data_IF_316009486791
#
_entry.id   IF_316009486791
#
_cell.length_a   1.000
_cell.length_b   1.000
_cell.length_c   1.000
_cell.angle_alpha   90.00
_cell.angle_beta   90.00
_cell.angle_gamma   90.00
#
_symmetry.space_group_name_H-M   'P 1'
#
loop_
_entity.id
_entity.type
_entity.pdbx_description
1 polymer ?
#
# COMPACT_ATOMS: atom_id res chain seq x y z
N UNK A 1 -3.98 -13.24 -19.02
CA UNK A 1 -4.49 -11.39 -19.23
C UNK A 1 -5.06 -11.14 -17.94
N UNK A 2 -4.84 -10.15 -17.83
CA UNK A 2 -5.73 -9.50 -16.02
C UNK A 2 -7.30 -9.18 -16.16
N UNK A 3 -7.87 -9.63 -15.31
CA UNK A 3 -9.29 -9.23 -15.29
C UNK A 3 -9.36 -7.59 -15.40
N UNK A 4 -10.35 -7.01 -15.46
CA UNK A 4 -10.44 -5.59 -15.22
C UNK A 4 -11.74 -4.72 -14.85
N UNK A 5 -11.70 -4.60 -13.63
CA UNK A 5 -13.40 -4.28 -13.00
C UNK A 5 -13.15 -2.63 -13.15
N UNK A 6 -14.56 -2.62 -13.06
CA UNK A 6 -14.71 -1.44 -12.74
C UNK A 6 -15.59 -1.33 -11.51
N UNK A 7 -15.47 -0.39 -10.80
CA UNK A 7 -15.73 -0.14 -9.26
C UNK A 7 -16.06 1.30 -8.93
N UNK A 8 -17.81 1.45 -8.76
CA UNK A 8 -17.26 2.76 -8.21
C UNK A 8 -16.48 3.34 -7.05
N UNK A 9 -16.05 4.35 -7.01
CA UNK A 9 -15.00 4.75 -5.42
C UNK A 9 -16.12 5.13 -5.08
N UNK A 10 -17.17 5.63 -5.00
CA UNK A 10 -17.68 6.25 -3.52
C UNK A 10 -18.89 5.17 -3.03
N UNK A 11 -18.82 4.06 -3.86
CA UNK A 11 -20.01 3.05 -3.45
C UNK A 11 -19.48 1.98 -4.16
N UNK A 12 -18.53 1.39 -3.63
CA UNK A 12 -17.89 0.18 -3.83
C UNK A 12 -18.73 -1.45 -4.21
N UNK A 13 -19.12 -1.94 -5.57
CA UNK A 13 -20.17 -2.74 -5.43
C UNK A 13 -19.40 -4.04 -4.79
N UNK A 14 -19.87 -4.52 -3.67
CA UNK A 14 -19.96 -5.24 -2.73
C UNK A 14 -19.15 -6.92 -3.35
N UNK A 15 -19.76 -7.31 -4.62
CA UNK A 15 -19.76 -8.56 -5.57
C UNK A 15 -18.21 -8.62 -5.97
N UNK A 16 -17.91 -7.45 -6.58
CA UNK A 16 -16.96 -7.19 -7.55
C UNK A 16 -15.47 -7.13 -6.18
N UNK A 17 -15.38 -6.19 -5.18
CA UNK A 17 -15.01 -6.52 -3.86
C UNK A 17 -14.27 -7.87 -3.94
N UNK A 18 -15.65 -8.98 -3.35
CA UNK A 18 -15.36 -9.84 -2.98
C UNK A 18 -14.58 -10.98 -3.79
N UNK A 19 -14.56 -10.26 -5.33
CA UNK A 19 -13.88 -11.27 -6.36
C UNK A 19 -12.76 -11.07 -6.49
N UNK A 20 -12.09 -9.49 -6.19
CA UNK A 20 -11.16 -8.80 -5.65
C UNK A 20 -10.47 -9.51 -4.52
N UNK A 21 -11.32 -9.65 -3.63
CA UNK A 21 -10.60 -10.49 -2.39
C UNK A 21 -9.99 -12.02 -2.91
N UNK A 22 -11.43 -12.62 -3.16
CA UNK A 22 -10.78 -14.15 -3.79
C UNK A 22 -9.52 -14.47 -4.62
N UNK A 23 -9.30 -13.28 -5.93
CA UNK A 23 -7.90 -13.30 -6.25
C UNK A 23 -6.83 -13.10 -5.19
N UNK A 24 -6.67 -12.09 -4.85
CA UNK A 24 -5.79 -11.98 -3.65
C UNK A 24 -5.62 -13.51 -2.57
N UNK A 25 -6.54 -13.90 -2.06
CA UNK A 25 -6.35 -15.41 -1.54
C UNK A 25 -5.63 -16.27 -1.91
N UNK A 26 -6.16 -16.32 -3.34
CA UNK A 26 -5.43 -17.41 -4.32
C UNK A 26 -4.39 -16.94 -5.15
N UNK A 27 -2.95 -15.80 -4.21
CA UNK A 27 -1.86 -16.02 -4.53
C UNK A 27 -1.78 -14.72 -5.55
N UNK A 28 -2.69 -13.29 -6.26
CA UNK A 28 -2.63 -13.00 -6.78
C UNK A 28 -2.21 -11.56 -6.28
N UNK A 29 -1.98 -10.78 -7.56
CA UNK A 29 -1.69 -9.90 -7.65
C UNK A 29 -2.67 -8.68 -8.18
N UNK A 30 -2.60 -8.11 -7.45
CA UNK A 30 -3.85 -6.55 -8.10
C UNK A 30 -3.26 -5.48 -8.36
N UNK A 31 -3.60 -4.59 -9.03
CA UNK A 31 -3.84 -3.08 -8.89
C UNK A 31 -5.25 -2.21 -8.35
N UNK A 32 -4.92 -1.39 -7.67
CA UNK A 32 -6.15 -1.09 -6.83
C UNK A 32 -5.79 0.43 -6.83
N UNK A 33 -6.96 1.38 -6.72
CA UNK A 33 -7.00 2.73 -6.03
C UNK A 33 -6.71 2.67 -4.80
N UNK A 34 -5.94 4.49 -4.38
CA UNK A 34 -6.01 4.78 -3.08
C UNK A 34 -5.69 6.35 -3.24
N UNK A 35 -5.90 7.05 -2.08
CA UNK A 35 -6.37 8.10 -2.04
C UNK A 35 -4.53 8.67 -2.67
N UNK A 36 -3.41 8.49 -2.92
CA UNK A 36 -2.57 9.08 -3.63
C UNK A 36 -1.89 7.58 -4.40
N UNK A 37 -3.00 7.74 -5.29
CA UNK A 37 -2.97 7.01 -6.28
C UNK A 37 -3.13 6.06 -6.73
N UNK A 38 -2.45 5.22 -7.85
CA UNK A 38 -2.92 3.82 -7.60
C UNK A 38 -1.49 2.38 -6.93
N UNK A 39 -1.82 1.41 -6.37
CA UNK A 39 -1.39 0.88 -5.95
C UNK A 39 -1.16 -0.80 -6.85
N UNK A 40 0.00 -1.24 -6.44
CA UNK A 40 0.00 -2.85 -6.38
C UNK A 40 -0.29 -3.67 -5.22
N UNK A 41 -0.86 -4.69 -4.86
CA UNK A 41 -1.21 -5.43 -3.65
C UNK A 41 -1.37 -6.84 -3.57
N UNK A 42 -0.74 -7.42 -2.65
CA UNK A 42 -0.88 -9.16 -2.59
C UNK A 42 -1.51 -9.35 -1.55
N UNK A 43 -1.49 -10.65 -1.09
CA UNK A 43 -1.60 -11.08 0.52
C UNK A 43 -0.10 -11.21 0.64
N UNK A 44 0.01 -11.02 1.96
CA UNK A 44 1.04 -11.10 2.61
C UNK A 44 1.76 -12.27 3.26
N UNK A 45 1.22 -13.42 3.24
CA UNK A 45 1.63 -14.70 3.11
C UNK A 45 2.09 -15.47 1.57
N UNK A 46 2.26 -14.39 0.83
CA UNK A 46 2.52 -15.29 -0.88
C UNK A 46 3.88 -14.15 -1.40
N UNK A 47 4.39 -15.35 -1.44
CA UNK A 47 6.31 -14.91 -1.58
C UNK A 47 6.14 -14.91 -3.51
N UNK A 48 5.49 -15.76 -3.92
CA UNK A 48 5.33 -15.55 -5.22
C UNK A 48 4.58 -14.25 -5.81
N UNK A 49 3.77 -13.68 -5.10
CA UNK A 49 2.78 -12.78 -5.46
C UNK A 49 3.89 -11.40 -5.30
N UNK A 50 4.46 -11.38 -4.05
CA UNK A 50 5.53 -10.21 -3.51
C UNK A 50 6.64 -10.44 -4.87
N UNK A 51 7.30 -11.48 -4.78
CA UNK A 51 8.41 -11.92 -6.05
C UNK A 51 8.32 -10.70 -7.65
N UNK A 52 6.75 -10.95 -7.57
CA UNK A 52 6.24 -10.30 -9.14
C UNK A 52 6.04 -9.21 -8.45
N UNK A 53 5.51 -8.77 -7.43
CA UNK A 53 5.58 -6.94 -7.38
C UNK A 53 7.12 -6.10 -7.17
N UNK A 54 7.90 -7.07 -6.57
CA UNK A 54 9.81 -6.60 -6.85
C UNK A 54 9.83 -6.87 -8.38
N UNK A 55 9.28 -7.58 -8.75
CA UNK A 55 9.63 -7.15 -10.01
C UNK A 55 9.06 -6.56 -11.32
N UNK A 56 7.88 -6.24 -11.12
CA UNK A 56 7.22 -5.04 -11.42
C UNK A 56 7.60 -3.12 -11.72
N UNK A 57 7.64 -3.48 -10.22
CA UNK A 57 8.07 -2.23 -9.80
C UNK A 57 9.69 -1.86 -9.89
N UNK A 58 10.56 -3.36 -9.91
CA UNK A 58 11.93 -3.24 -10.11
C UNK A 58 12.62 -2.53 -8.79
N UNK A 59 12.14 -3.05 -7.80
CA UNK A 59 12.71 -2.05 -6.16
C UNK A 59 13.81 -2.56 -5.82
N UNK A 60 14.43 -1.84 -5.35
CA UNK A 60 15.95 -2.25 -4.94
C UNK A 60 15.51 -2.78 -3.56
N UNK A 61 16.93 -3.58 -3.22
CA UNK A 61 16.59 -4.60 -1.93
C UNK A 61 16.60 -3.87 -0.66
N UNK A 62 16.54 -3.12 -0.52
CA UNK A 62 16.30 -2.24 1.00
C UNK A 62 15.02 -1.34 0.59
N UNK A 63 14.44 -1.48 -0.07
CA UNK A 63 13.28 -0.97 -0.38
C UNK A 63 11.87 -1.62 0.95
N UNK A 64 11.46 -0.80 1.62
CA UNK A 64 10.34 -0.98 2.67
C UNK A 64 8.82 -1.44 1.71
N UNK A 65 8.38 -2.61 1.75
CA UNK A 65 7.06 -2.49 1.39
C UNK A 65 6.06 -2.10 2.41
N UNK A 66 4.83 -2.11 2.26
CA UNK A 66 4.25 -1.22 2.61
C UNK A 66 2.73 -2.12 2.93
N UNK A 67 2.48 -2.22 4.39
CA UNK A 67 1.25 -3.06 4.47
C UNK A 67 0.39 -1.88 4.80
N UNK A 68 -0.88 -2.37 4.25
CA UNK A 68 -2.26 -1.49 4.04
C UNK A 68 -3.00 -1.72 4.92
N UNK A 69 -3.52 -1.03 5.86
CA UNK A 69 -4.28 -1.87 7.26
C UNK A 69 -5.48 -0.61 7.03
N UNK A 70 -6.19 -1.33 8.07
CA UNK A 70 -8.04 -0.59 7.75
C UNK A 70 -7.62 0.53 8.68
N UNK A 71 -7.18 0.15 9.76
CA UNK A 71 -7.07 1.52 10.88
C UNK A 71 -5.46 1.32 11.91
N UNK A 72 -5.83 2.31 12.77
CA UNK A 72 -4.27 2.47 13.61
C UNK A 72 -4.37 1.00 14.51
N UNK A 73 -5.54 0.11 15.19
CA UNK A 73 -5.30 -0.65 15.67
C UNK A 73 -4.85 -2.05 15.09
N UNK A 74 -5.17 -1.78 14.23
CA UNK A 74 -4.54 -3.30 12.69
C UNK A 74 -3.09 -3.15 12.76
N UNK A 75 -2.91 -1.73 12.26
CA UNK A 75 -1.31 -1.01 12.62
C UNK A 75 -0.37 -1.71 13.37
N UNK A 76 -0.89 -1.24 14.99
CA UNK A 76 -0.49 -1.65 15.98
C UNK A 76 0.08 -2.86 15.73
N UNK A 77 -0.50 -3.97 15.69
CA UNK A 77 -0.62 -5.42 15.65
C UNK A 77 0.94 -5.96 14.89
N UNK A 78 1.12 -5.20 13.63
CA UNK A 78 2.56 -5.59 12.63
C UNK A 78 3.46 -4.73 13.40
N UNK A 79 3.65 -3.47 13.74
CA UNK A 79 4.79 -3.04 14.45
C UNK A 79 4.43 -2.15 16.11
N UNK A 80 5.70 -2.02 16.25
CA UNK A 80 6.11 -1.84 17.03
C UNK A 80 5.66 0.09 17.53
N UNK A 81 4.63 0.65 17.89
CA UNK A 81 4.61 2.15 17.88
C UNK A 81 4.33 2.33 19.32
N UNK A 82 5.91 3.44 19.36
CA UNK A 82 5.81 4.35 20.78
C UNK A 82 4.88 5.64 20.78
N UNK A 83 4.57 5.82 22.32
CA UNK A 83 4.01 6.99 22.69
C UNK A 83 3.33 7.95 21.51
N UNK A 84 4.61 8.43 21.24
CA UNK A 84 5.16 9.78 20.46
C UNK A 84 4.79 9.43 18.77
N UNK A 85 5.07 8.61 18.35
CA UNK A 85 4.98 7.69 16.98
C UNK A 85 3.21 7.62 17.01
N UNK A 86 2.37 6.76 17.80
CA UNK A 86 1.33 6.54 18.34
C UNK A 86 0.37 8.47 17.57
N UNK A 87 0.77 9.03 18.60
CA UNK A 87 0.11 10.68 18.46
C UNK A 87 0.14 11.26 17.29
N UNK A 88 1.63 11.02 16.61
CA UNK A 88 1.75 11.38 15.49
C UNK A 88 1.07 10.75 14.20
N UNK A 89 0.94 9.52 14.29
CA UNK A 89 0.34 8.64 13.82
C UNK A 89 -1.35 8.92 13.19
N UNK A 90 -1.71 8.90 14.90
CA UNK A 90 -2.75 9.15 14.84
C UNK A 90 -3.89 10.76 14.42
N UNK A 91 -2.93 11.63 14.54
CA UNK A 91 -3.35 13.01 13.92
C UNK A 91 -3.21 13.15 12.19
N UNK A 92 -2.13 12.41 11.79
CA UNK A 92 -1.78 12.27 10.32
C UNK A 92 -2.41 10.70 10.04
N UNK A 93 -3.56 10.47 10.26
CA UNK A 93 -4.42 8.95 9.75
C UNK A 93 -6.04 9.37 9.51
N UNK A 94 -6.77 8.87 9.00
CA UNK A 94 -5.97 8.40 7.57
C UNK A 94 -5.62 8.84 6.34
N UNK A 95 -4.97 8.28 5.43
CA UNK A 95 -4.85 9.00 3.73
C UNK A 95 -3.17 9.10 3.79
N UNK A 96 -2.69 10.32 3.27
CA UNK A 96 -1.82 10.67 2.22
C UNK A 96 0.29 10.31 3.22
N UNK A 97 -0.15 9.40 3.94
CA UNK A 97 1.44 9.22 4.61
C UNK A 97 1.84 7.75 4.24
N UNK A 98 2.71 7.28 4.56
CA UNK A 98 3.62 5.99 5.19
C UNK A 98 4.48 5.97 6.15
N UNK A 99 4.57 5.67 7.12
CA UNK A 99 5.27 5.72 8.19
C UNK A 99 6.24 4.09 8.03
N UNK A 100 7.21 4.33 8.53
CA UNK A 100 8.32 3.78 8.54
C UNK A 100 8.40 3.34 9.86
N UNK A 101 8.13 1.95 10.44
CA UNK A 101 8.42 1.45 11.92
C UNK A 101 8.58 0.29 11.98
N UNK A 102 9.24 -0.06 13.17
CA UNK A 102 9.65 -1.26 13.48
C UNK A 102 9.18 -2.63 14.07
N UNK A 103 8.81 -3.44 12.94
CA UNK A 103 8.41 -4.69 12.81
C UNK A 103 8.20 -5.62 13.85
N UNK A 104 7.05 -6.30 14.41
CA UNK A 104 6.84 -6.83 15.09
C UNK A 104 7.53 -8.29 14.64
N UNK A 105 6.91 -9.16 15.81
CA UNK A 105 7.49 -10.96 15.48
C UNK A 105 6.47 -11.49 14.55
N UNK A 106 5.58 -11.28 14.22
CA UNK A 106 3.92 -11.63 13.58
C UNK A 106 4.27 -11.26 11.77
N UNK A 107 5.29 -10.58 11.65
CA UNK A 107 5.91 -10.77 10.17
C UNK A 107 6.31 -11.63 9.85
N UNK A 108 6.19 -12.31 8.84
CA UNK A 108 7.26 -13.09 8.03
C UNK A 108 8.78 -12.03 7.82
N UNK A 109 10.37 -13.12 8.03
CA UNK A 109 11.09 -11.98 7.55
C UNK A 109 11.31 -11.44 6.51
N UNK A 110 10.58 -12.23 5.80
CA UNK A 110 10.80 -11.92 4.56
C UNK A 110 10.11 -10.54 4.01
N UNK A 111 9.27 -9.95 4.56
CA UNK A 111 8.51 -8.35 4.59
C UNK A 111 9.23 -7.36 4.80
N UNK A 112 10.24 -7.60 6.10
CA UNK A 112 10.68 -6.67 6.90
C UNK A 112 12.33 -6.51 5.79
N UNK A 113 12.90 -5.47 5.89
CA UNK A 113 14.29 -4.66 5.70
C UNK A 113 15.31 -5.68 6.47
N UNK A 114 16.29 -6.70 6.02
CA UNK A 114 16.89 -7.18 6.00
C UNK A 114 18.19 -6.94 7.22
N UNK A 115 18.32 -5.46 6.88
CA UNK A 115 18.81 -4.73 7.97
C UNK A 115 18.51 -4.13 9.17
N UNK A 116 17.72 -3.13 8.87
CA UNK A 116 16.42 -2.46 10.38
C UNK A 116 15.46 -2.97 10.66
N UNK A 117 15.02 -4.13 10.02
CA UNK A 117 13.54 -4.86 10.69
C UNK A 117 12.77 -4.28 10.05
N UNK A 118 12.37 -2.89 9.34
CA UNK A 118 11.48 -2.40 9.35
C UNK A 118 10.18 -2.41 8.10
N UNK A 119 8.96 -1.94 8.51
CA UNK A 119 8.34 -1.85 7.54
C UNK A 119 7.12 -0.58 7.52
N UNK A 120 6.53 -0.25 6.36
CA UNK A 120 5.81 0.64 6.09
C UNK A 120 4.69 0.33 6.57
N UNK A 121 3.88 1.37 6.77
CA UNK A 121 2.51 1.12 7.45
C UNK A 121 1.66 1.94 6.67
N UNK A 122 0.55 1.83 6.31
CA UNK A 122 -0.39 3.04 5.77
C UNK A 122 -1.75 3.19 5.85
N UNK A 123 -2.43 3.45 6.50
CA UNK A 123 -4.02 3.88 6.83
C UNK A 123 -4.99 4.36 5.54
N UNK A 124 -5.44 3.86 4.22
CA UNK A 124 -5.56 4.66 3.21
C UNK A 124 -6.89 5.85 3.49
N UNK A 125 -7.26 6.48 2.66
CA UNK A 125 -8.39 6.76 2.83
C UNK A 125 -9.22 6.92 1.61
N UNK A 126 -9.78 5.94 0.95
CA UNK A 126 -10.28 5.43 -0.20
C UNK A 126 -11.06 4.26 -0.23
N UNK A 127 -12.07 4.27 -0.20
CA UNK A 127 -13.07 3.45 0.03
C UNK A 127 -13.28 2.14 -0.73
N UNK A 128 -13.02 1.85 -1.45
CA UNK A 128 -12.68 0.56 -2.62
C UNK A 128 -11.24 0.10 -2.00
N UNK A 129 -10.05 1.06 -0.96
CA UNK A 129 -9.16 0.20 -0.44
C UNK A 129 -9.67 -0.01 0.75
N UNK A 130 -10.30 0.32 1.59
CA UNK A 130 -11.08 0.37 2.56
C UNK A 130 -12.24 -1.13 2.50
N UNK A 131 -12.55 -0.88 1.63
CA UNK A 131 -13.80 -2.63 1.46
C UNK A 131 -12.85 -3.30 0.88
N UNK A 132 -11.95 -3.68 0.36
CA UNK A 132 -10.50 -4.83 0.18
C UNK A 132 -10.73 -5.21 1.19
N UNK A 133 -10.17 -4.06 2.40
CA UNK A 133 -9.23 -4.46 3.49
C UNK A 133 -10.28 -5.01 4.47
N UNK A 134 -11.53 -4.77 4.76
CA UNK A 134 -12.68 -5.39 5.19
C UNK A 134 -13.23 -6.55 4.86
N UNK A 135 -13.48 -6.74 4.01
CA UNK A 135 -13.59 -7.92 3.11
C UNK A 135 -12.33 -9.06 3.36
N UNK A 136 -11.00 -8.77 2.77
CA UNK A 136 -10.35 -9.61 3.11
C UNK A 136 -9.84 -9.70 4.32
N UNK A 137 -10.17 -8.84 5.76
CA UNK A 137 -10.21 -9.64 7.12
C UNK A 137 -8.42 -9.46 7.49
N UNK A 138 -7.33 -8.89 6.53
CA UNK A 138 -5.85 -9.18 7.21
C UNK A 138 -5.40 -7.76 6.31
N UNK A 139 -4.60 -6.95 6.70
CA UNK A 139 -3.81 -6.25 5.69
C UNK A 139 -3.52 -6.56 4.57
N UNK A 140 -3.13 -5.44 2.91
CA UNK A 140 -2.78 -6.16 1.65
C UNK A 140 -0.90 -6.02 1.70
N UNK A 141 -0.47 -6.43 1.64
CA UNK A 141 0.74 -5.85 1.34
C UNK A 141 0.96 -5.44 -0.21
N UNK A 142 1.45 -4.14 -0.09
CA UNK A 142 1.38 -3.16 -1.19
C UNK A 142 2.86 -2.48 -0.74
N UNK A 143 2.84 -1.80 -2.98
CA UNK A 143 3.53 -0.92 -2.90
C UNK A 143 3.16 0.24 -3.31
N UNK A 144 3.35 1.29 -4.10
CA UNK A 144 2.77 2.40 -4.94
C UNK A 144 2.76 2.32 -5.99
N UNK A 145 2.34 2.14 -7.12
CA UNK A 145 2.03 1.78 -8.10
C UNK A 145 3.00 3.24 -9.02
N UNK A 146 4.51 3.20 -8.96
CA UNK A 146 5.24 3.93 -9.63
C UNK A 146 5.93 3.25 -10.92
N UNK A 147 6.37 3.26 -11.72
CA UNK A 147 6.59 2.86 -12.64
C UNK A 147 8.28 2.97 -13.09
N UNK A 148 8.86 2.34 -13.25
CA UNK A 148 10.89 2.47 -13.43
C UNK A 148 10.64 3.59 -14.31
N UNK A 149 11.80 4.69 -13.48
CA UNK A 149 12.05 5.61 -14.10
C UNK A 149 11.02 6.68 -14.15
N UNK A 150 10.37 6.62 -13.27
CA UNK A 150 8.77 7.17 -12.78
C UNK A 150 8.55 7.62 -11.66
N UNK A 151 9.79 7.43 -10.84
CA UNK A 151 9.61 7.23 -9.21
C UNK A 151 9.44 8.14 -8.42
N UNK A 152 8.97 9.26 -9.16
CA UNK A 152 8.06 10.73 -8.67
C UNK A 152 6.57 10.72 -8.46
N UNK A 153 6.30 10.09 -9.46
CA UNK A 153 4.74 9.82 -10.02
C UNK A 153 4.32 8.14 -9.49
N UNK A 154 2.85 8.42 -9.18
CA UNK A 154 2.08 7.44 -9.10
C UNK A 154 1.04 7.16 -10.12
N UNK A 155 1.08 6.10 -11.06
CA UNK A 155 0.14 5.83 -12.00
C UNK A 155 -1.03 6.53 -11.16
N UNK A 156 -2.10 7.44 -12.52
CA UNK A 156 -2.95 7.70 -12.42
C UNK A 156 -4.64 7.25 -12.82
N UNK A 157 -3.92 6.73 -13.83
CA UNK A 157 -4.66 6.58 -14.98
C UNK A 157 -4.92 4.91 -15.54
N UNK A 158 -6.27 4.31 -14.83
CA UNK A 158 -6.47 3.17 -15.22
C UNK A 158 -6.72 2.38 -16.37
N UNK A 159 -6.97 2.84 -17.38
CA UNK A 159 -6.38 2.55 -18.86
C UNK A 159 -5.30 2.33 -19.70
N UNK A 160 -4.39 2.97 -19.16
CA UNK A 160 -2.62 3.47 -19.32
C UNK A 160 -2.28 2.14 -18.59
N UNK A 161 -2.35 1.85 -17.15
CA UNK A 161 -2.13 1.30 -15.91
C UNK A 161 -2.48 -0.01 -16.90
N UNK A 162 -3.61 -0.33 -17.40
CA UNK A 162 -4.26 -1.66 -18.30
C UNK A 162 -3.21 -2.10 -19.29
N UNK A 163 -2.85 -0.84 -20.21
CA UNK A 163 -2.22 -1.22 -21.33
C UNK A 163 -0.77 -1.41 -21.09
N UNK A 164 0.19 -0.93 -19.88
CA UNK A 164 1.01 -1.37 -19.64
C UNK A 164 1.27 -2.76 -18.68
N UNK A 165 0.20 -3.15 -18.28
CA UNK A 165 0.89 -4.12 -17.17
C UNK A 165 -0.53 -5.30 -16.97
N UNK A 166 -1.37 -5.26 -18.34
CA UNK A 166 -2.57 -6.71 -18.31
C UNK A 166 -1.89 -7.77 -18.41
N UNK A 167 -0.83 -8.10 -18.64
CA UNK A 167 -0.09 -9.26 -18.68
C UNK A 167 1.18 -9.63 -17.62
N UNK A 168 0.84 -8.83 -16.65
CA UNK A 168 2.11 -8.46 -15.30
C UNK A 168 1.20 -8.85 -14.36
N UNK A 169 -0.20 -8.33 -14.18
CA UNK A 169 -0.87 -8.58 -13.14
C UNK A 169 -2.59 -9.41 -13.09
N UNK A 170 -2.84 -10.02 -12.48
CA UNK A 170 -4.20 -10.76 -12.44
C UNK A 170 -5.25 -9.47 -12.30
N UNK A 171 -5.48 -9.12 -11.71
CA UNK A 171 -6.40 -7.75 -11.39
C UNK A 171 -6.20 -6.57 -11.69
N UNK A 172 -6.60 -5.47 -12.46
CA UNK A 172 -6.85 -4.52 -12.11
C UNK A 172 -8.23 -3.68 -11.74
N UNK A 173 -7.93 -2.89 -10.86
CA UNK A 173 -9.61 -2.26 -10.62
C UNK A 173 -9.66 -0.61 -10.82
N UNK A 174 -10.64 -0.37 -12.30
CA UNK A 174 -10.64 0.84 -12.36
C UNK A 174 -11.40 1.21 -11.48
N UNK A 175 -11.55 2.48 -10.43
CA UNK A 175 -11.72 3.12 -9.09
C UNK A 175 -11.84 4.56 -10.03
N UNK A 176 -11.55 5.10 -11.25
CA UNK A 176 -11.51 6.58 -11.73
C UNK A 176 -9.93 7.02 -12.09
N UNK A 177 -9.91 8.17 -12.10
CA UNK A 177 -8.40 8.67 -12.53
C UNK A 177 -8.14 9.65 -11.26
N UNK A 178 -6.79 9.06 -11.01
CA UNK A 178 -6.47 9.47 -9.99
C UNK A 178 -5.49 10.86 -9.62
N UNK A 179 -4.93 11.11 -8.31
CA UNK A 179 -3.77 12.27 -8.23
C UNK A 179 -2.32 11.42 -9.00
N UNK A 180 -1.37 12.15 -9.23
CA UNK A 180 -0.29 10.97 -9.24
C UNK A 180 0.90 11.58 -7.74
N UNK A 181 0.61 12.56 -7.28
CA UNK A 181 1.52 12.28 -5.61
C UNK A 181 0.77 11.15 -5.23
N UNK A 182 2.27 10.76 -4.69
CA UNK A 182 2.41 9.83 -3.69
C UNK A 182 2.72 9.99 -2.06
N UNK A 183 2.27 9.18 -0.95
CA UNK A 183 2.21 9.55 0.19
C UNK A 183 3.57 10.06 0.44
N UNK A 184 3.62 11.06 1.25
CA UNK A 184 4.43 11.49 2.22
C UNK A 184 5.15 10.27 2.92
N UNK A 185 6.75 9.98 3.02
CA UNK A 185 6.83 8.62 3.66
C UNK A 185 7.73 9.33 4.66
N UNK A 186 7.46 8.89 6.06
CA UNK A 186 8.22 9.35 7.48
C UNK A 186 8.95 8.17 7.96
N UNK A 187 10.15 8.26 8.50
CA UNK A 187 10.27 6.79 9.27
C UNK A 187 10.11 7.70 10.82
N UNK A 188 9.71 6.60 11.53
CA UNK A 188 8.93 6.47 12.74
C UNK A 188 10.02 5.90 13.80
N UNK A 189 10.89 5.10 13.47
CA UNK A 189 11.93 4.29 14.13
C UNK A 189 12.51 4.72 15.27
N UNK A 190 12.71 5.51 15.43
CA UNK A 190 13.42 6.58 16.47
C UNK A 190 12.99 7.86 16.68
N UNK A 191 13.05 8.48 17.96
CA UNK A 191 12.12 9.29 19.01
C UNK A 191 12.34 10.59 17.92
N UNK A 192 13.15 10.99 16.84
CA UNK A 192 12.78 12.00 15.98
C UNK A 192 12.66 11.27 14.58
N UNK A 193 11.12 12.20 14.14
CA UNK A 193 11.09 11.54 12.83
C UNK A 193 11.87 12.21 11.45
N UNK A 194 12.02 11.15 10.95
CA UNK A 194 12.72 11.86 9.48
C UNK A 194 11.58 11.47 8.00
N UNK A 195 11.95 12.45 7.48
CA UNK A 195 11.00 12.61 6.31
C UNK A 195 11.95 11.82 5.12
N UNK A 196 11.64 10.66 4.61
CA UNK A 196 12.51 9.93 3.48
C UNK A 196 11.79 10.42 2.11
N UNK A 197 10.34 11.12 2.19
CA UNK A 197 10.09 10.84 0.82
C UNK A 197 8.94 12.04 1.25
N UNK A 198 8.62 13.39 0.57
CA UNK A 198 7.77 14.69 0.27
C UNK A 198 7.09 13.89 -0.53
N UNK A 199 5.72 14.23 -0.30
CA UNK A 199 4.58 13.75 -1.00
C UNK A 199 3.42 14.30 -0.83
N UNK A 200 2.24 13.63 -1.12
CA UNK A 200 1.08 14.55 -1.30
C UNK A 200 0.62 14.99 0.84
N UNK A 201 1.50 14.28 1.72
CA UNK A 201 0.63 14.44 2.94
C UNK A 201 2.09 16.05 3.65
N UNK A 202 1.09 16.65 4.27
CA UNK A 202 2.36 18.03 4.77
C UNK A 202 3.14 18.00 5.84
N UNK A 203 4.58 18.18 5.73
CA UNK A 203 5.66 17.49 6.58
C UNK A 203 5.85 18.38 7.66
N UNK A 204 5.47 19.17 8.12
CA UNK A 204 5.51 20.70 9.06
C UNK A 204 4.42 19.75 10.66
N UNK A 205 4.10 18.75 10.58
CA UNK A 205 3.50 18.08 11.72
C UNK A 205 4.65 17.18 12.34
N UNK A 206 5.38 16.86 11.13
CA UNK A 206 7.05 15.72 11.77
C UNK A 206 8.29 16.92 11.96
N UNK A 207 8.13 18.15 11.84
CA UNK A 207 9.85 18.95 11.75
C UNK A 207 9.50 19.74 13.63
#
# INVERSE_FOLDING_TARGET
MSQFFYIHPENPQSRLINQSVEILKNGGVIVYPTDSGYALGCSIGDKHAMDRIVEIRSLPENHNFTLVCSDLSELSHYATVSNQAYRLIKNNTPGRYTFILSATKELPRRLMTSKRKTIGLRVPDNQIALDLLTALGEPILSCSLMLPNEDHITQSDPEEIRDRLERKVDLIIHGGYLGQEPTTVVDLTENTPVILREGSGAIDPFI
#
